data_IF_067367122894
#
_entry.id   IF_067367122894
#
_cell.length_a   1.000
_cell.length_b   1.000
_cell.length_c   1.000
_cell.angle_alpha   90.00
_cell.angle_beta   90.00
_cell.angle_gamma   90.00
#
_symmetry.space_group_name_H-M   'P 1'
#
loop_
_entity.id
_entity.type
_entity.pdbx_description
1 polymer ?
#
# COMPACT_ATOMS: atom_id res chain seq x y z
N UNK A 1 -21.75 -2.57 20.59
CA UNK A 1 -21.19 -2.76 21.58
C UNK A 1 -21.15 -1.72 22.78
N UNK A 2 -20.96 -0.31 22.93
CA UNK A 2 -20.86 0.52 23.71
C UNK A 2 -21.67 -0.14 24.95
N UNK A 3 -22.96 -0.01 24.33
CA UNK A 3 -24.39 0.19 25.41
C UNK A 3 -24.46 -1.56 25.86
N UNK A 4 -23.24 -2.53 25.17
CA UNK A 4 -22.92 -3.88 26.33
C UNK A 4 -22.55 -3.86 27.35
N UNK A 5 -21.16 -2.86 26.91
CA UNK A 5 -20.05 -2.73 28.11
C UNK A 5 -20.87 -1.64 29.15
N UNK A 6 -21.50 -0.75 28.66
CA UNK A 6 -22.43 -0.06 29.41
C UNK A 6 -23.45 -1.10 31.07
N UNK A 7 -23.96 -1.77 29.95
CA UNK A 7 -24.78 -2.81 30.82
C UNK A 7 -24.08 -3.34 31.80
N UNK A 8 -23.30 -4.26 31.11
CA UNK A 8 -22.15 -4.89 31.90
C UNK A 8 -21.61 -4.58 33.65
N UNK A 9 -20.82 -2.59 33.15
CA UNK A 9 -20.59 -2.07 34.29
C UNK A 9 -21.57 -1.66 35.26
N UNK A 10 -22.85 -1.48 35.04
CA UNK A 10 -24.08 -1.57 35.67
C UNK A 10 -24.06 -2.75 36.45
N UNK A 11 -24.17 -4.13 36.00
CA UNK A 11 -24.69 -5.09 36.55
C UNK A 11 -23.29 -5.21 37.70
N UNK A 12 -21.95 -5.10 37.28
CA UNK A 12 -21.01 -5.42 38.35
C UNK A 12 -21.23 -4.79 39.53
N UNK A 13 -21.49 -3.29 39.49
CA UNK A 13 -21.98 -2.39 40.43
C UNK A 13 -23.44 -2.86 41.59
N UNK A 14 -23.99 -3.28 40.72
CA UNK A 14 -25.05 -3.82 41.38
C UNK A 14 -25.09 -5.07 42.38
N UNK A 15 -23.96 -6.25 41.63
CA UNK A 15 -23.91 -7.10 42.38
C UNK A 15 -22.67 -6.88 43.37
N UNK A 16 -21.79 -6.21 43.28
CA UNK A 16 -20.40 -5.73 44.25
C UNK A 16 -20.94 -5.03 45.34
N UNK A 17 -22.60 -4.61 45.32
CA UNK A 17 -22.85 -4.12 46.50
C UNK A 17 -23.69 -4.88 47.48
N UNK A 18 -24.82 -5.86 46.94
CA UNK A 18 -25.57 -6.63 47.23
C UNK A 18 -25.40 -8.08 47.16
N UNK A 19 -24.21 -8.38 47.10
CA UNK A 19 -24.08 -9.97 47.24
C UNK A 19 -22.26 -10.85 47.63
N UNK A 20 -22.66 -11.06 49.04
CA UNK A 20 -21.39 -11.60 49.18
C UNK A 20 -21.25 -13.41 49.13
N UNK A 21 -22.13 -13.73 48.34
CA UNK A 21 -22.52 -14.96 48.46
C UNK A 21 -21.43 -15.81 47.55
N UNK A 22 -20.83 -16.69 47.92
CA UNK A 22 -20.23 -17.49 46.54
C UNK A 22 -20.53 -17.62 45.55
N UNK A 23 -21.83 -17.99 44.80
CA UNK A 23 -22.26 -17.73 43.80
C UNK A 23 -22.09 -16.25 43.17
N UNK A 24 -22.44 -15.69 43.86
CA UNK A 24 -22.24 -14.03 43.95
C UNK A 24 -21.11 -13.67 43.39
N UNK A 25 -20.09 -14.41 44.04
CA UNK A 25 -18.54 -13.52 43.63
C UNK A 25 -18.02 -13.88 42.42
N UNK A 26 -18.41 -15.62 42.02
CA UNK A 26 -18.27 -16.64 40.89
C UNK A 26 -18.83 -15.57 39.77
N UNK A 27 -20.15 -15.23 39.55
CA UNK A 27 -21.20 -14.64 38.54
C UNK A 27 -19.59 -12.87 38.63
N UNK A 28 -19.55 -12.27 39.55
CA UNK A 28 -18.70 -11.12 39.20
C UNK A 28 -17.37 -11.11 38.56
N UNK A 29 -16.95 -12.50 39.00
CA UNK A 29 -15.26 -12.81 38.39
C UNK A 29 -15.86 -13.10 36.64
N UNK A 30 -17.18 -13.46 36.23
CA UNK A 30 -17.41 -13.78 35.17
C UNK A 30 -17.96 -12.56 34.31
N UNK A 31 -18.36 -11.86 34.56
CA UNK A 31 -18.63 -10.35 34.60
C UNK A 31 -17.71 -9.43 34.22
N UNK A 32 -16.50 -9.41 35.59
CA UNK A 32 -15.32 -8.72 34.68
C UNK A 32 -14.48 -9.05 33.57
N UNK A 33 -14.26 -10.42 33.55
CA UNK A 33 -13.90 -11.18 32.53
C UNK A 33 -14.86 -10.93 30.76
N UNK A 34 -15.87 -10.80 31.27
CA UNK A 34 -16.58 -10.58 29.60
C UNK A 34 -16.41 -9.07 29.62
N UNK A 35 -16.40 -8.27 30.35
CA UNK A 35 -15.88 -6.57 30.63
C UNK A 35 -14.72 -6.57 29.64
N UNK A 36 -13.64 -6.91 30.53
CA UNK A 36 -12.41 -7.07 29.81
C UNK A 36 -12.14 -7.39 28.43
N UNK A 37 -12.74 -8.14 27.82
CA UNK A 37 -12.88 -8.71 26.48
C UNK A 37 -13.82 -8.01 25.27
N UNK A 38 -14.60 -7.48 25.89
CA UNK A 38 -15.59 -6.36 24.96
C UNK A 38 -14.30 -5.28 25.32
N UNK A 39 -14.22 -4.64 25.91
CA UNK A 39 -13.15 -3.66 26.27
C UNK A 39 -11.55 -3.65 24.86
N UNK A 40 -11.02 -4.77 25.22
CA UNK A 40 -10.49 -5.51 24.20
C UNK A 40 -10.79 -5.17 22.55
N UNK A 41 -11.87 -5.78 22.71
CA UNK A 41 -12.64 -5.89 21.39
C UNK A 41 -12.50 -4.91 20.77
N UNK A 42 -12.99 -3.69 21.60
CA UNK A 42 -13.51 -2.32 21.13
C UNK A 42 -12.02 -1.60 20.43
N UNK A 43 -10.99 -1.54 21.61
CA UNK A 43 -9.93 -1.57 21.32
C UNK A 43 -8.99 -1.63 19.89
N UNK A 44 -9.38 -3.10 19.47
CA UNK A 44 -8.93 -3.59 18.41
C UNK A 44 -9.37 -3.16 17.55
N UNK A 45 -10.61 -2.99 17.34
CA UNK A 45 -11.90 -2.22 16.31
C UNK A 45 -11.49 -1.13 15.88
N UNK A 46 -10.88 -0.28 16.97
CA UNK A 46 -11.25 1.28 16.58
C UNK A 46 -9.05 1.15 16.24
N UNK A 47 -8.41 0.09 16.49
CA UNK A 47 -7.06 0.19 16.18
C UNK A 47 -7.38 -0.19 14.32
N UNK A 48 -8.30 -0.83 13.62
CA UNK A 48 -8.40 -1.13 12.15
C UNK A 48 -7.91 0.40 12.17
N UNK A 49 -7.04 0.97 11.17
CA UNK A 49 -7.37 2.33 10.68
C UNK A 49 -7.53 1.79 9.14
N UNK A 50 -8.55 2.39 8.98
CA UNK A 50 -9.17 2.34 7.55
C UNK A 50 -8.23 2.60 6.67
N UNK A 51 -7.96 1.77 5.80
CA UNK A 51 -7.01 1.90 4.69
C UNK A 51 -7.47 2.78 3.41
N UNK A 52 -6.66 4.22 3.39
CA UNK A 52 -7.60 5.20 2.04
C UNK A 52 -7.81 3.64 0.63
N UNK A 53 -8.93 3.68 -0.11
CA UNK A 53 -8.73 2.91 -1.23
C UNK A 53 -7.69 4.08 -2.07
N UNK A 54 -7.06 3.12 -3.19
CA UNK A 54 -6.73 4.14 -4.30
C UNK A 54 -7.85 4.52 -5.33
N UNK A 55 -7.58 5.70 -4.79
CA UNK A 55 -8.64 6.61 -6.25
C UNK A 55 -7.87 6.08 -7.41
N UNK A 56 -8.83 5.05 -8.62
CA UNK A 56 -8.31 5.05 -9.54
C UNK A 56 -8.80 5.72 -10.59
N UNK A 57 -7.93 6.80 -11.13
CA UNK A 57 -7.85 7.74 -11.78
C UNK A 57 -6.99 7.61 -12.93
N UNK A 58 -8.42 6.36 -14.49
CA UNK A 58 -8.13 6.42 -15.56
C UNK A 58 -7.35 7.79 -16.49
N UNK A 59 -7.97 8.39 -16.26
CA UNK A 59 -7.70 10.03 -17.01
C UNK A 59 -7.00 10.99 -15.68
N UNK A 60 -5.98 10.41 -14.62
CA UNK A 60 -5.40 11.01 -13.97
C UNK A 60 -4.82 12.31 -15.09
N UNK A 61 -5.25 13.50 -14.87
CA UNK A 61 -3.94 15.22 -15.69
C UNK A 61 -3.08 15.04 -15.10
N UNK A 62 -2.71 14.87 -13.85
CA UNK A 62 -1.78 15.26 -13.30
C UNK A 62 -0.50 13.99 -13.70
N UNK A 63 -0.65 12.57 -13.84
CA UNK A 63 -0.29 11.26 -14.66
C UNK A 63 0.29 11.94 -16.06
N UNK A 64 -0.44 12.81 -16.50
CA UNK A 64 -0.75 12.86 -18.08
C UNK A 64 0.51 13.88 -18.19
N UNK A 65 0.64 15.22 -17.29
CA UNK A 65 1.58 16.19 -17.05
C UNK A 65 2.88 15.63 -16.83
N UNK A 66 2.72 14.90 -15.83
CA UNK A 66 4.02 14.30 -16.02
C UNK A 66 4.77 12.91 -16.75
N UNK A 67 4.04 12.43 -17.39
CA UNK A 67 4.43 12.19 -18.48
C UNK A 67 4.36 12.72 -19.80
N UNK A 68 3.69 14.01 -19.88
CA UNK A 68 4.54 15.08 -20.52
C UNK A 68 5.68 15.39 -20.30
N UNK A 69 5.83 15.89 -19.52
CA UNK A 69 7.37 16.66 -18.32
C UNK A 69 8.68 15.46 -19.07
N UNK A 70 8.41 14.31 -18.42
CA UNK A 70 9.15 13.11 -19.06
C UNK A 70 9.84 13.32 -20.27
N UNK A 71 8.65 12.99 -21.07
CA UNK A 71 9.30 13.08 -22.31
C UNK A 71 9.84 14.22 -23.34
N UNK A 72 9.67 15.31 -22.35
CA UNK A 72 10.16 16.51 -23.16
C UNK A 72 11.65 16.99 -22.48
N UNK A 73 11.12 16.83 -21.15
CA UNK A 73 12.82 16.94 -20.05
C UNK A 73 13.61 15.76 -19.59
N UNK A 74 12.86 14.45 -19.73
CA UNK A 74 13.76 13.14 -19.47
C UNK A 74 14.29 13.09 -19.66
N UNK A 75 15.33 13.17 -20.96
CA UNK A 75 16.89 12.86 -21.28
C UNK A 75 16.74 11.19 -22.02
N UNK A 76 15.67 11.36 -23.03
CA UNK A 76 15.30 9.77 -23.02
C UNK A 76 15.84 9.59 -24.27
N UNK A 77 16.15 8.11 -24.98
CA UNK A 77 16.50 7.86 -26.22
C UNK A 77 15.34 7.35 -26.88
N UNK A 78 15.36 7.81 -28.20
CA UNK A 78 14.25 7.55 -28.73
C UNK A 78 13.30 6.28 -28.67
N UNK A 79 14.18 5.16 -28.46
CA UNK A 79 13.37 4.04 -28.23
C UNK A 79 12.55 3.93 -26.69
N UNK A 80 13.10 4.25 -25.92
CA UNK A 80 12.66 5.39 -24.74
C UNK A 80 11.30 5.33 -24.49
N UNK A 81 11.30 7.18 -25.31
CA UNK A 81 9.86 7.53 -25.59
C UNK A 81 8.53 6.59 -25.99
N UNK A 82 9.55 6.07 -26.89
CA UNK A 82 8.15 4.80 -27.79
C UNK A 82 7.72 4.25 -27.18
N UNK A 83 8.63 3.62 -26.17
CA UNK A 83 7.93 2.83 -24.72
C UNK A 83 6.61 3.49 -24.15
N UNK A 84 7.32 4.56 -23.94
CA UNK A 84 6.50 4.96 -22.61
C UNK A 84 5.20 5.73 -23.37
N UNK A 85 5.19 5.37 -25.06
CA UNK A 85 4.06 6.59 -25.56
C UNK A 85 2.95 5.62 -25.77
N UNK A 86 3.26 3.86 -25.77
CA UNK A 86 2.67 3.09 -26.07
C UNK A 86 1.65 3.08 -24.76
N UNK A 87 0.11 2.60 -25.17
CA UNK A 87 -1.03 2.51 -24.57
C UNK A 87 -1.39 1.14 -24.32
N UNK A 88 -0.90 0.57 -25.03
CA UNK A 88 -0.62 -1.15 -24.76
C UNK A 88 -0.59 -1.81 -23.12
N UNK A 89 -1.67 -2.36 -22.82
CA UNK A 89 -1.88 -3.16 -21.58
C UNK A 89 -0.93 -4.30 -21.18
N UNK A 90 -0.11 -4.71 -21.54
CA UNK A 90 -0.10 -6.19 -22.23
C UNK A 90 1.58 -5.73 -22.62
N UNK A 91 2.98 -5.56 -22.46
CA UNK A 91 4.05 -5.03 -23.26
C UNK A 91 5.24 -6.22 -22.96
N UNK A 92 5.55 -6.45 -23.82
CA UNK A 92 6.78 -7.96 -23.65
C UNK A 92 8.20 -7.14 -25.10
N UNK A 93 9.11 -6.94 -23.73
CA UNK A 93 10.20 -5.99 -24.29
C UNK A 93 11.46 -6.98 -24.84
N UNK A 94 11.92 -6.99 -26.18
CA UNK A 94 13.12 -7.85 -26.21
C UNK A 94 14.23 -7.22 -26.22
N UNK A 95 14.93 -6.62 -25.15
CA UNK A 95 16.28 -5.83 -24.95
C UNK A 95 17.13 -5.95 -24.98
N UNK A 96 18.23 -5.32 -25.88
CA UNK A 96 19.59 -5.90 -25.44
C UNK A 96 20.67 -5.11 -24.02
N UNK A 97 21.63 -5.87 -23.30
CA UNK A 97 21.93 -5.30 -22.22
C UNK A 97 22.51 -3.47 -22.40
N UNK A 98 22.46 -2.75 -21.33
CA UNK A 98 23.25 -1.57 -21.45
C UNK A 98 22.56 -0.27 -21.87
N UNK A 99 21.40 -0.81 -22.11
CA UNK A 99 20.38 0.15 -23.25
C UNK A 99 20.00 1.53 -21.80
N UNK A 100 19.93 0.89 -20.65
CA UNK A 100 19.17 1.55 -19.76
C UNK A 100 17.59 1.83 -19.85
N UNK A 101 16.82 0.42 -19.73
CA UNK A 101 15.81 0.14 -19.67
C UNK A 101 15.07 0.03 -18.79
N UNK A 102 15.64 0.13 -17.07
CA UNK A 102 15.26 0.19 -16.16
C UNK A 102 14.88 2.01 -15.57
N UNK A 103 15.57 2.81 -16.16
CA UNK A 103 15.46 3.93 -16.51
C UNK A 103 14.02 4.51 -16.57
N UNK A 104 13.51 3.94 -17.75
CA UNK A 104 12.70 4.57 -18.54
C UNK A 104 11.37 3.46 -17.84
N UNK A 105 11.64 2.12 -17.73
CA UNK A 105 10.17 1.38 -16.84
C UNK A 105 9.97 1.74 -15.84
N UNK A 106 11.03 2.41 -14.78
CA UNK A 106 10.50 2.96 -13.83
C UNK A 106 9.70 4.43 -13.50
N UNK A 107 10.20 4.97 -14.84
CA UNK A 107 9.34 6.28 -15.36
C UNK A 107 8.02 5.81 -15.19
N UNK A 108 7.95 5.12 -16.01
CA UNK A 108 6.53 4.44 -16.39
C UNK A 108 5.18 3.85 -15.18
N UNK A 109 6.09 3.33 -14.36
CA UNK A 109 5.61 2.70 -13.15
C UNK A 109 5.39 4.09 -12.01
N UNK A 110 6.00 4.80 -12.20
CA UNK A 110 5.87 6.30 -11.25
C UNK A 110 4.74 7.03 -11.48
N UNK A 111 4.51 6.79 -13.47
CA UNK A 111 3.50 7.55 -13.72
C UNK A 111 2.18 7.15 -13.49
N UNK A 112 1.95 5.66 -13.51
CA UNK A 112 1.36 4.40 -13.15
C UNK A 112 0.88 4.89 -11.53
N UNK A 113 1.85 4.73 -10.90
CA UNK A 113 1.34 5.49 -9.34
C UNK A 113 1.06 6.96 -9.01
N UNK A 114 1.21 7.59 -9.68
CA UNK A 114 -0.04 9.02 -9.77
C UNK A 114 -0.77 8.98 -10.27
N UNK A 115 -1.12 8.03 -11.57
CA UNK A 115 -2.85 7.89 -11.70
C UNK A 115 -3.53 7.08 -10.91
N UNK A 116 -2.99 6.64 -9.68
CA UNK A 116 -3.98 6.00 -8.37
C UNK A 116 -3.59 4.66 -8.95
N UNK A 117 -3.15 4.15 -9.40
CA UNK A 117 -2.72 1.96 -9.89
C UNK A 117 -1.54 2.27 -9.53
N UNK A 118 -1.70 0.66 -8.35
CA UNK A 118 -0.92 0.54 -7.44
C UNK A 118 0.61 -0.61 -8.50
N UNK A 119 1.56 -0.33 -8.35
CA UNK A 119 2.51 -0.86 -9.26
C UNK A 119 3.37 -2.14 -8.38
N UNK A 120 4.23 -3.49 -8.76
CA UNK A 120 4.91 -4.21 -8.50
C UNK A 120 6.08 -4.62 -9.58
N UNK A 121 6.96 -4.21 -8.66
CA UNK A 121 8.24 -4.45 -9.28
C UNK A 121 8.40 -6.26 -8.95
N UNK A 122 8.56 -7.32 -10.03
CA UNK A 122 9.08 -8.57 -9.50
C UNK A 122 10.14 -8.49 -10.35
N UNK A 123 11.26 -8.92 -9.87
CA UNK A 123 12.72 -9.88 -10.49
C UNK A 123 13.21 -11.17 -10.07
N UNK A 124 14.29 -11.58 -10.82
CA UNK A 124 14.60 -12.61 -10.20
C UNK A 124 15.41 -12.74 -8.57
N UNK A 125 15.75 -11.35 -8.24
CA UNK A 125 16.28 -11.45 -6.78
C UNK A 125 15.61 -9.91 -6.64
N UNK A 126 15.64 -10.08 -5.36
CA UNK A 126 15.44 -9.01 -4.33
C UNK A 126 16.21 -7.13 -4.56
N UNK A 127 17.70 -7.61 -4.77
CA UNK A 127 18.30 -6.41 -4.56
C UNK A 127 17.89 -6.02 -6.50
N UNK A 128 18.09 -7.26 -7.15
CA UNK A 128 17.42 -6.61 -8.80
C UNK A 128 15.68 -5.73 -8.67
N UNK A 129 14.73 -5.92 -8.05
CA UNK A 129 14.16 -5.32 -7.90
C UNK A 129 14.57 -3.55 -7.11
N UNK A 130 15.35 -3.78 -6.46
CA UNK A 130 15.82 -2.28 -5.47
C UNK A 130 16.48 -1.75 -6.75
N UNK A 131 16.83 -1.88 -8.18
CA UNK A 131 17.18 -1.71 -9.01
C UNK A 131 16.32 -0.34 -9.40
N UNK A 132 14.90 -0.51 -9.87
CA UNK A 132 13.86 -0.31 -10.18
C UNK A 132 13.43 0.26 -9.14
N UNK A 133 13.44 0.61 -7.88
CA UNK A 133 13.01 1.49 -7.15
C UNK A 133 13.88 2.36 -6.74
N UNK A 134 15.17 2.33 -7.15
CA UNK A 134 16.11 3.60 -7.29
C UNK A 134 15.87 4.33 -8.32
N UNK A 135 15.41 3.90 -9.30
CA UNK A 135 15.46 4.81 -10.31
C UNK A 135 14.16 5.17 -10.16
N UNK A 136 13.30 4.74 -9.78
CA UNK A 136 11.80 5.45 -9.58
C UNK A 136 11.87 6.26 -8.56
N UNK A 137 12.64 6.55 -7.43
CA UNK A 137 12.62 7.44 -6.84
C UNK A 137 13.59 8.37 -7.38
N UNK A 138 14.72 8.62 -8.18
CA UNK A 138 15.10 9.43 -8.66
C UNK A 138 14.57 10.22 -9.24
N UNK A 139 13.40 9.23 -10.32
CA UNK A 139 12.49 10.04 -11.56
C UNK A 139 11.09 10.80 -10.20
N UNK A 140 10.99 10.70 -8.79
CA UNK A 140 10.18 11.26 -7.95
C UNK A 140 10.80 12.49 -7.65
N UNK A 141 12.52 12.38 -7.46
CA UNK A 141 12.82 13.44 -6.89
C UNK A 141 13.14 14.60 -8.08
N UNK A 142 13.37 14.02 -8.82
CA UNK A 142 13.38 14.81 -10.32
C UNK A 142 12.41 15.87 -10.58
N UNK A 143 11.36 15.20 -10.68
CA UNK A 143 9.91 16.04 -10.60
C UNK A 143 8.83 16.46 -9.54
N UNK A 144 9.52 16.80 -8.45
CA UNK A 144 8.94 17.09 -7.18
C UNK A 144 7.80 15.98 -6.83
N UNK A 145 7.88 14.83 -6.83
CA UNK A 145 7.40 13.80 -6.57
C UNK A 145 6.69 13.50 -4.78
N UNK A 146 6.21 13.98 -3.87
CA UNK A 146 6.64 13.13 -2.69
C UNK A 146 5.81 12.04 -2.10
N UNK A 147 6.47 11.49 -0.99
CA UNK A 147 5.65 10.10 -0.99
C UNK A 147 5.63 10.49 0.50
N UNK A 148 4.35 9.75 1.21
CA UNK A 148 3.53 9.25 2.07
C UNK A 148 4.31 8.49 3.39
N UNK A 149 4.88 7.05 2.62
CA UNK A 149 6.07 6.48 3.14
C UNK A 149 6.96 6.17 2.45
N UNK A 150 7.62 5.85 2.89
CA UNK A 150 9.26 5.63 1.53
C UNK A 150 10.52 4.54 2.68
N UNK A 151 10.12 3.34 2.34
CA UNK A 151 10.60 2.11 3.32
C UNK A 151 11.51 1.52 1.73
N UNK A 152 12.81 0.96 2.19
CA UNK A 152 13.56 0.06 1.07
C UNK A 152 12.96 -0.56 -0.07
N UNK A 153 11.64 -1.43 0.68
CA UNK A 153 11.25 -2.27 -0.45
C UNK A 153 9.73 -1.61 -0.43
N UNK A 154 9.40 -0.64 -0.23
CA UNK A 154 7.39 0.01 -0.61
C UNK A 154 7.80 1.85 -0.13
N UNK A 155 7.14 1.63 -1.31
CA UNK A 155 6.79 3.91 -1.43
C UNK A 155 5.44 3.26 -1.59
N UNK A 156 4.81 4.72 -0.72
CA UNK A 156 3.48 4.81 -0.59
C UNK A 156 2.95 6.32 -1.01
N UNK A 157 2.72 6.98 -2.22
CA UNK A 157 2.22 8.26 -2.59
C UNK A 157 1.18 9.13 -1.44
N UNK A 158 1.11 10.45 -2.09
CA UNK A 158 0.07 10.85 -1.30
C UNK A 158 -1.48 10.63 -1.42
N UNK A 159 -1.65 10.09 -2.75
CA UNK A 159 -3.16 9.42 -3.59
C UNK A 159 -3.11 8.00 -2.99
N UNK A 160 -2.24 7.42 -2.23
CA UNK A 160 -2.99 6.29 -1.71
C UNK A 160 -2.04 5.20 -2.75
N UNK A 161 -1.62 5.35 -3.69
CA UNK A 161 -0.90 4.10 -4.49
C UNK A 161 0.00 3.54 -3.65
N UNK A 162 0.88 2.65 -4.08
CA UNK A 162 2.03 2.11 -3.91
C UNK A 162 2.90 1.25 -4.78
N UNK A 163 3.87 1.67 -4.42
CA UNK A 163 5.32 0.33 -5.31
C UNK A 163 5.86 -0.16 -4.60
N UNK A 164 5.63 -1.00 -4.45
CA UNK A 164 6.77 -2.30 -3.84
C UNK A 164 7.12 -3.47 -5.06
N UNK A 165 8.51 -3.48 -4.35
CA UNK A 165 9.82 -4.62 -4.56
C UNK A 165 9.19 -6.39 -4.11
N UNK A 166 8.93 -7.17 -4.84
CA UNK A 166 9.08 -8.74 -4.51
C UNK A 166 10.55 -9.52 -5.46
N UNK A 167 10.78 -10.33 -4.46
CA UNK A 167 11.81 -11.26 -4.63
C UNK A 167 11.08 -12.67 -5.51
N UNK A 168 11.12 -13.20 -6.64
CA UNK A 168 11.13 -13.74 -7.66
C UNK A 168 9.66 -15.30 -6.94
N UNK A 169 8.74 -14.48 -6.13
CA UNK A 169 7.86 -15.56 -5.40
C UNK A 169 6.50 -15.37 -5.91
N UNK A 170 6.08 -15.89 -6.74
CA UNK A 170 4.33 -15.70 -7.31
C UNK A 170 3.68 -15.61 -6.02
N UNK A 171 3.92 -16.51 -5.51
CA UNK A 171 2.80 -16.85 -4.42
C UNK A 171 2.19 -15.28 -3.57
N UNK A 172 3.78 -14.61 -3.43
CA UNK A 172 3.40 -13.30 -2.76
C UNK A 172 2.56 -12.43 -3.44
N UNK A 173 3.11 -12.34 -4.44
CA UNK A 173 2.59 -11.35 -6.08
C UNK A 173 0.98 -11.67 -5.95
N UNK A 174 0.53 -12.75 -6.01
CA UNK A 174 -1.21 -13.03 -6.19
C UNK A 174 -1.74 -12.26 -4.99
N UNK A 175 -1.10 -11.85 -3.58
CA UNK A 175 -1.79 -11.38 -2.62
C UNK A 175 -2.24 -9.66 -3.39
N UNK A 176 -1.49 -9.19 -4.09
CA UNK A 176 -0.98 -7.42 -3.85
C UNK A 176 -2.19 -7.54 -5.49
N UNK A 177 -2.87 -6.33 -5.78
CA UNK A 177 -3.66 -6.14 -6.84
C UNK A 177 -2.39 -4.42 -7.53
N UNK A 178 -2.51 -4.69 -8.75
CA UNK A 178 -1.55 -3.71 -9.43
C UNK A 178 -1.20 -3.56 -11.10
N UNK A 179 -0.49 -3.10 -11.16
CA UNK A 179 0.35 -3.42 -12.76
C UNK A 179 1.65 -4.20 -12.41
N UNK A 180 1.98 -5.02 -12.92
CA UNK A 180 2.97 -6.04 -12.86
C UNK A 180 4.26 -5.35 -13.84
N UNK A 181 5.39 -5.56 -13.10
CA UNK A 181 6.60 -5.19 -14.12
C UNK A 181 7.50 -6.42 -13.68
N UNK A 182 7.88 -6.66 -14.79
CA UNK A 182 8.44 -8.09 -14.79
C UNK A 182 10.28 -8.09 -15.13
N UNK A 183 11.17 -7.91 -15.01
CA UNK A 183 12.82 -8.34 -15.13
C UNK A 183 13.38 -9.40 -14.84
#
# INVERSE_FOLDING_TARGET
IDNAINFTKKKIEELSKNDQTPQGVVMLSELVSALAKLENGVKKVKSIKDKSRPIINMDSPTANELKKRILEHGNLYAYQKEFLQSNDTFRIVLKSRQIGFSYVSSADALIGAVAGRDQLFLSASEEQALILMRYMRHWAKEYGISFKKDSEHEVVLENGAYIKSFANNFRTVQGFAGDIWMD
#
